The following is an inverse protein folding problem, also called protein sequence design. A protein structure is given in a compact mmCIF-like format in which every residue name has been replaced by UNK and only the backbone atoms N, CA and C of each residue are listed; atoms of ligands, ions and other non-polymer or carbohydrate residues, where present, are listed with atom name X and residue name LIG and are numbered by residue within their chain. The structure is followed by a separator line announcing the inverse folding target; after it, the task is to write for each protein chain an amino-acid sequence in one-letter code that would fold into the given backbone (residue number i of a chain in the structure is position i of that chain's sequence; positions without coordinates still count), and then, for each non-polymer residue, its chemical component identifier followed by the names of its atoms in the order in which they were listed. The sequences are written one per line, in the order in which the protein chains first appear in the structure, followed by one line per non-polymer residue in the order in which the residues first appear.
data_IF_210957419330
#
_entry.id   IF_210957419330
#
_cell.length_a   1.000
_cell.length_b   1.000
_cell.length_c   1.000
_cell.angle_alpha   90.00
_cell.angle_beta   90.00
_cell.angle_gamma   90.00
#
_symmetry.space_group_name_H-M   'P 1'
#
loop_
_entity.id
_entity.type
_entity.pdbx_description
1 polymer ?
#
# COMPACT_ATOMS: atom_id res chain seq x y z
N UNK A 1 4.72 -30.67 -24.65
CA UNK A 1 4.93 -29.41 -24.33
C UNK A 1 5.65 -28.89 -22.95
N UNK A 2 6.16 -27.67 -23.22
CA UNK A 2 6.91 -27.48 -21.32
C UNK A 2 6.07 -26.38 -20.68
N UNK A 3 5.44 -26.81 -19.60
CA UNK A 3 4.43 -26.40 -18.94
C UNK A 3 4.20 -24.49 -18.45
N UNK A 4 5.79 -23.85 -18.96
CA UNK A 4 5.50 -22.77 -19.51
C UNK A 4 4.83 -22.09 -20.39
N UNK A 5 5.15 -22.79 -21.49
CA UNK A 5 3.58 -22.68 -22.67
C UNK A 5 2.69 -23.15 -22.38
N UNK A 6 2.55 -23.87 -21.97
CA UNK A 6 0.97 -24.43 -21.33
C UNK A 6 0.51 -23.74 -20.84
N UNK A 7 0.47 -23.38 -19.18
CA UNK A 7 0.43 -21.99 -18.71
C UNK A 7 0.11 -20.88 -19.17
N UNK A 8 1.05 -19.62 -20.54
CA UNK A 8 0.78 -19.15 -21.03
C UNK A 8 -0.68 -18.93 -21.63
N UNK A 9 -0.66 -20.57 -22.40
CA UNK A 9 -1.66 -20.40 -23.45
C UNK A 9 -3.43 -20.62 -22.53
N UNK A 10 -3.28 -21.70 -21.34
CA UNK A 10 -4.40 -21.08 -20.34
C UNK A 10 -4.84 -20.10 -19.31
N UNK A 11 -3.84 -18.98 -19.22
CA UNK A 11 -3.95 -17.71 -19.13
C UNK A 11 -4.85 -16.87 -20.31
N UNK A 12 -5.03 -17.39 -21.31
CA UNK A 12 -5.55 -16.99 -22.22
C UNK A 12 -7.31 -16.95 -22.43
N UNK A 13 -7.74 -17.95 -21.89
CA UNK A 13 -8.83 -18.08 -22.16
C UNK A 13 -9.57 -17.30 -20.97
N UNK A 14 -8.89 -17.16 -19.76
CA UNK A 14 -9.79 -16.17 -18.62
C UNK A 14 -9.65 -14.46 -19.13
N UNK A 15 -8.39 -14.10 -19.68
CA UNK A 15 -8.32 -13.40 -20.17
C UNK A 15 -9.10 -12.17 -21.32
N UNK A 16 -9.28 -13.61 -22.25
CA UNK A 16 -10.34 -12.87 -23.00
C UNK A 16 -11.53 -13.21 -22.44
N UNK A 17 -11.96 -13.84 -21.76
CA UNK A 17 -13.39 -14.14 -20.94
C UNK A 17 -13.65 -12.49 -20.01
N UNK A 18 -12.46 -12.27 -19.69
CA UNK A 18 -12.10 -10.81 -18.73
C UNK A 18 -12.78 -9.74 -19.78
N UNK A 19 -11.78 -9.96 -21.25
CA UNK A 19 -11.93 -8.92 -21.91
C UNK A 19 -12.94 -8.96 -22.52
N UNK A 20 -13.72 -9.95 -23.17
CA UNK A 20 -15.29 -10.17 -23.99
C UNK A 20 -16.24 -8.99 -22.79
N UNK A 21 -16.47 -9.21 -21.95
CA UNK A 21 -17.65 -9.12 -20.19
C UNK A 21 -17.15 -7.74 -19.83
N UNK A 22 -16.08 -6.98 -19.62
CA UNK A 22 -15.79 -5.81 -19.21
C UNK A 22 -15.90 -4.95 -20.18
N UNK A 23 -15.26 -5.13 -21.26
CA UNK A 23 -15.29 -4.29 -22.90
C UNK A 23 -16.99 -3.54 -22.81
N UNK A 24 -17.70 -4.96 -23.67
CA UNK A 24 -19.20 -4.57 -23.50
C UNK A 24 -19.76 -3.61 -22.54
N UNK A 25 -19.78 -4.27 -21.16
CA UNK A 25 -20.30 -3.56 -20.42
C UNK A 25 -19.62 -1.90 -20.09
N UNK A 26 -18.48 -1.79 -20.40
CA UNK A 26 -18.19 -0.16 -20.20
C UNK A 26 -18.73 0.39 -21.00
N UNK A 27 -18.77 -0.16 -22.56
CA UNK A 27 -19.14 0.75 -23.18
C UNK A 27 -20.96 1.09 -23.33
N UNK A 28 -21.55 -0.06 -22.67
CA UNK A 28 -23.28 -0.15 -22.16
C UNK A 28 -23.13 1.01 -20.54
N UNK A 29 -22.16 1.18 -19.95
CA UNK A 29 -21.96 2.05 -18.93
C UNK A 29 -21.55 3.13 -19.61
N UNK A 30 -20.80 3.75 -20.66
CA UNK A 30 -20.32 4.55 -21.33
C UNK A 30 -21.88 5.82 -21.87
N UNK A 31 -22.55 4.65 -22.45
CA UNK A 31 -23.80 4.51 -23.03
C UNK A 31 -24.82 5.45 -22.38
N UNK A 32 -24.97 4.47 -21.02
CA UNK A 32 -26.56 4.70 -20.26
C UNK A 32 -25.80 6.29 -19.23
N UNK A 33 -24.67 6.30 -18.94
CA UNK A 33 -23.97 7.27 -17.59
C UNK A 33 -23.17 8.59 -18.21
N UNK A 34 -22.65 8.43 -19.65
CA UNK A 34 -21.91 9.22 -19.79
C UNK A 34 -20.43 9.32 -19.34
N UNK A 35 -19.99 8.03 -18.41
CA UNK A 35 -19.02 8.03 -18.07
C UNK A 35 -18.15 6.29 -17.97
N UNK A 36 -16.91 6.27 -18.22
CA UNK A 36 -16.16 4.91 -18.35
C UNK A 36 -16.64 4.20 -16.39
N UNK A 37 -16.70 2.86 -16.92
CA UNK A 37 -16.17 1.84 -15.60
C UNK A 37 -15.66 2.51 -14.08
N UNK A 38 -14.26 2.75 -14.81
CA UNK A 38 -13.50 3.83 -13.64
C UNK A 38 -13.86 4.46 -12.89
N UNK A 39 -14.51 5.60 -14.05
CA UNK A 39 -14.82 6.78 -13.06
C UNK A 39 -16.29 6.79 -12.39
N UNK A 40 -17.15 5.61 -13.05
CA UNK A 40 -18.37 5.26 -12.11
C UNK A 40 -17.97 4.87 -10.69
N UNK A 41 -16.85 3.90 -10.86
CA UNK A 41 -16.49 4.06 -9.90
C UNK A 41 -15.39 4.83 -8.54
N UNK A 42 -15.20 5.59 -9.32
CA UNK A 42 -14.40 7.08 -8.29
C UNK A 42 -15.70 7.69 -7.81
N UNK A 43 -16.86 7.88 -8.58
CA UNK A 43 -17.90 8.84 -7.89
C UNK A 43 -18.46 8.91 -6.93
N UNK A 44 -18.68 7.01 -6.88
CA UNK A 44 -19.37 6.08 -5.72
C UNK A 44 -17.94 6.49 -4.52
N UNK A 45 -16.75 6.73 -4.55
CA UNK A 45 -16.10 6.69 -3.71
C UNK A 45 -15.11 7.99 -3.66
N UNK A 46 -15.66 8.74 -4.38
CA UNK A 46 -15.62 10.34 -3.95
C UNK A 46 -15.49 10.79 -2.46
N UNK A 47 -16.68 10.29 -1.93
CA UNK A 47 -16.66 11.09 -0.79
C UNK A 47 -16.10 10.56 0.35
N UNK A 48 -15.07 9.31 -0.30
CA UNK A 48 -14.27 8.45 0.40
C UNK A 48 -12.84 9.09 0.92
N UNK A 49 -12.93 9.64 -0.46
CA UNK A 49 -11.91 10.23 -1.13
C UNK A 49 -11.55 11.75 -0.35
N UNK A 50 -12.58 12.30 -0.30
CA UNK A 50 -12.15 13.57 0.73
C UNK A 50 -12.34 13.15 2.05
N UNK A 51 -12.87 12.54 2.75
CA UNK A 51 -12.18 11.96 4.06
C UNK A 51 -10.75 11.49 4.12
N UNK A 52 -10.58 10.49 3.30
CA UNK A 52 -9.44 9.92 3.54
C UNK A 52 -7.90 10.99 3.28
N UNK A 53 -7.95 11.96 3.04
CA UNK A 53 -6.70 13.03 3.44
C UNK A 53 -6.99 13.69 4.70
N UNK A 54 -8.01 13.62 5.78
CA UNK A 54 -8.19 13.69 7.08
C UNK A 54 -7.20 13.25 8.46
N UNK A 55 -7.09 14.11 9.10
CA UNK A 55 -6.21 12.92 10.20
C UNK A 55 -6.23 11.84 10.31
N UNK A 56 -7.79 11.44 11.16
CA UNK A 56 -8.55 10.28 11.48
C UNK A 56 -8.46 9.15 10.45
N UNK A 57 -8.61 9.35 9.17
CA UNK A 57 -8.60 8.44 8.38
C UNK A 57 -7.03 7.80 8.00
N UNK A 58 -6.47 8.87 8.13
CA UNK A 58 -4.95 8.40 8.23
C UNK A 58 -4.39 7.30 9.22
N UNK A 59 -4.38 7.77 10.47
CA UNK A 59 -4.36 7.22 11.65
C UNK A 59 -5.78 5.37 11.63
N UNK A 60 -6.56 5.85 11.17
CA UNK A 60 -7.33 4.48 10.93
C UNK A 60 -6.39 3.76 9.60
N UNK A 61 -5.84 4.21 8.46
CA UNK A 61 -5.38 3.28 7.76
C UNK A 61 -4.06 2.80 8.23
N UNK A 62 -3.15 3.50 9.03
CA UNK A 62 -2.06 2.80 9.80
C UNK A 62 -2.60 1.90 10.87
N UNK A 63 -3.29 2.24 11.42
CA UNK A 63 -3.80 1.13 12.57
C UNK A 63 -4.05 -0.12 11.77
N UNK A 64 -4.94 0.11 10.81
CA UNK A 64 -5.38 -1.49 10.16
C UNK A 64 -4.62 -2.40 9.58
N UNK A 65 -3.10 -1.42 9.22
CA UNK A 65 -2.22 -1.64 8.52
C UNK A 65 -1.16 -3.03 9.50
N UNK A 66 -1.02 -2.06 10.67
CA UNK A 66 -0.39 -2.51 11.39
C UNK A 66 -0.89 -3.82 12.36
N UNK A 67 -2.68 -4.00 12.83
CA UNK A 67 -2.95 -5.13 13.07
C UNK A 67 -2.80 -6.21 12.05
N UNK A 68 -3.15 -5.44 11.05
CA UNK A 68 -2.43 -6.95 9.91
C UNK A 68 -1.31 -7.21 9.87
N UNK A 69 -0.82 -6.71 10.06
CA UNK A 69 0.71 -6.98 10.53
C UNK A 69 0.97 -7.99 11.37
N UNK A 70 0.41 -7.03 12.01
CA UNK A 70 0.23 -8.60 13.42
C UNK A 70 -0.14 -9.49 13.85
N UNK A 71 -1.29 -9.49 12.63
CA UNK A 71 -2.05 -10.94 12.54
C UNK A 71 -0.91 -11.63 11.21
N UNK A 72 -0.03 -11.34 11.41
CA UNK A 72 1.16 -12.29 9.74
C UNK A 72 0.50 -12.18 8.25
N UNK A 73 -0.15 -11.12 8.12
CA UNK A 73 -0.64 -10.50 6.77
C UNK A 73 0.05 -9.50 6.11
N UNK A 74 0.27 -9.39 5.18
CA UNK A 74 1.17 -7.78 4.45
C UNK A 74 0.39 -6.76 4.56
N UNK A 75 0.10 -6.24 5.62
CA UNK A 75 -0.91 -4.86 5.91
C UNK A 75 -0.39 -3.56 4.79
N UNK A 76 0.81 -3.32 4.78
CA UNK A 76 0.97 -2.23 4.24
C UNK A 76 0.77 -2.54 2.54
N UNK A 77 0.43 -3.82 1.80
CA UNK A 77 0.43 -4.14 0.57
C UNK A 77 -1.37 -3.87 0.75
N UNK A 78 -1.72 -4.49 1.22
CA UNK A 78 -3.32 -4.16 1.66
C UNK A 78 -3.74 -3.03 1.70
N UNK A 79 -3.31 -2.39 2.28
CA UNK A 79 -3.51 -1.16 2.76
C UNK A 79 -3.41 0.01 1.19
N UNK A 80 -1.96 -0.45 1.20
CA UNK A 80 -1.93 0.78 0.19
C UNK A 80 -2.14 0.54 -1.25
N UNK A 81 -2.66 -0.51 -1.56
CA UNK A 81 -3.92 -0.97 -2.79
C UNK A 81 -5.38 -0.57 -2.69
N UNK A 82 -5.53 -0.70 -1.36
CA UNK A 82 -7.14 0.16 -1.02
C UNK A 82 -6.84 1.78 -1.20
N UNK A 83 -5.94 2.03 -0.88
CA UNK A 83 -5.49 3.72 -1.27
C UNK A 83 -4.88 4.63 -2.32
N UNK A 84 -4.53 3.37 -3.43
CA UNK A 84 -4.33 3.73 -4.48
C UNK A 84 -4.95 4.89 -5.29
N UNK A 85 -6.12 4.35 -5.36
CA UNK A 85 -6.89 4.95 -6.29
C UNK A 85 -7.06 6.76 -5.39
N UNK A 86 -6.92 6.61 -4.18
CA UNK A 86 -7.16 7.90 -3.50
C UNK A 86 -5.82 8.87 -3.76
N UNK A 87 -4.55 8.09 -3.64
CA UNK A 87 -3.83 8.64 -3.81
C UNK A 87 -3.25 9.17 -5.31
N UNK A 88 -3.80 8.79 -6.28
CA UNK A 88 -3.57 8.77 -7.94
C UNK A 88 -4.75 10.02 -8.00
N UNK A 89 -5.85 10.06 -7.13
CA UNK A 89 -6.68 11.30 -7.14
C UNK A 89 -6.15 12.73 -6.83
N UNK A 90 -5.64 12.27 -5.56
CA UNK A 90 -4.76 13.77 -4.85
C UNK A 90 -3.90 13.87 -5.50
N UNK A 91 -3.10 13.23 -6.74
CA UNK A 91 -1.81 13.78 -7.38
C UNK A 91 -2.34 14.40 -8.36
N UNK A 92 -3.17 14.37 -8.85
CA UNK A 92 -3.99 14.63 -10.16
C UNK A 92 -4.48 16.26 -10.18
N UNK A 93 -5.22 16.31 -8.85
CA UNK A 93 -5.43 17.40 -8.25
C UNK A 93 -4.49 18.61 -7.53
N UNK A 94 -3.71 18.00 -7.30
CA UNK A 94 -2.09 18.61 -6.79
C UNK A 94 -1.42 19.23 -7.82
N UNK A 95 -1.45 17.83 -9.16
CA UNK A 95 -0.68 18.73 -10.51
C UNK A 95 -1.37 19.60 -11.22
N UNK A 96 -2.81 19.25 -10.92
CA UNK A 96 -3.50 21.03 -11.71
C UNK A 96 -3.70 21.99 -11.33
N UNK A 97 -3.32 22.13 -9.52
CA UNK A 97 -3.23 23.12 -8.53
C UNK A 97 -1.90 24.00 -8.72
N UNK A 98 -0.86 22.99 -9.50
CA UNK A 98 0.53 23.56 -9.95
C UNK A 98 0.90 23.84 -10.63
N UNK A 99 -0.31 23.68 -11.86
CA UNK A 99 0.01 24.22 -13.48
C UNK A 99 -0.59 25.83 -12.93
N UNK A 100 -1.69 25.74 -12.27
CA UNK A 100 -2.49 27.04 -12.07
C UNK A 100 -1.24 28.10 -11.20
N UNK A 101 -0.23 27.42 -10.64
CA UNK A 101 0.58 27.72 -9.14
C UNK A 101 -0.42 28.72 -8.17
N UNK A 102 -1.31 27.27 -8.02
CA UNK A 102 -1.83 27.33 -6.80
C UNK A 102 -1.19 26.55 -5.48
N UNK A 103 -1.84 26.80 -4.43
CA UNK A 103 -1.27 25.59 -3.57
C UNK A 103 -1.93 24.41 -3.45
N UNK A 104 -0.74 23.55 -2.95
CA UNK A 104 -1.29 22.27 -3.48
C UNK A 104 -2.42 21.46 -2.30
N UNK A 105 -3.50 20.91 -2.64
CA UNK A 105 -4.46 20.93 -1.77
C UNK A 105 -4.55 19.59 -0.57
N UNK A 106 -3.76 19.05 -1.28
CA UNK A 106 -3.54 17.37 -0.61
C UNK A 106 -2.50 17.16 -0.16
N UNK A 107 -1.68 16.17 0.63
CA UNK A 107 -0.75 16.20 1.99
C UNK A 107 -0.76 14.94 1.54
N UNK A 108 -1.87 13.41 1.72
CA UNK A 108 -2.29 12.75 1.84
C UNK A 108 -1.33 12.10 0.46
N UNK A 109 -0.78 11.53 -0.28
CA UNK A 109 -0.08 10.78 -1.17
C UNK A 109 0.84 9.58 -0.82
N UNK A 110 0.77 8.85 -2.20
CA UNK A 110 1.74 7.78 -1.80
C UNK A 110 3.20 7.97 -1.28
N UNK A 111 3.36 9.16 -2.27
CA UNK A 111 5.27 9.67 -1.13
C UNK A 111 5.07 10.02 0.22
N UNK A 112 4.00 10.46 0.87
CA UNK A 112 4.03 11.20 2.10
C UNK A 112 3.59 9.54 3.21
N UNK A 113 2.89 8.57 2.93
CA UNK A 113 2.67 7.23 2.85
C UNK A 113 4.54 6.37 3.33
N UNK A 114 4.80 6.72 2.10
CA UNK A 114 6.30 5.92 2.20
C UNK A 114 7.56 6.03 2.73
N UNK A 115 7.47 7.51 2.69
CA UNK A 115 8.92 8.72 3.58
C UNK A 115 8.09 9.06 4.92
N UNK A 116 7.21 9.23 4.93
CA UNK A 116 7.15 9.78 6.48
C UNK A 116 6.14 8.41 7.59
N UNK A 117 5.48 7.62 6.84
CA UNK A 117 5.02 6.71 8.05
C UNK A 117 5.29 5.49 7.85
N UNK A 118 5.87 5.03 6.93
CA UNK A 118 6.58 3.84 7.02
C UNK A 118 8.19 3.39 6.97
N UNK A 119 8.82 4.26 7.47
CA UNK A 119 10.22 4.89 7.49
C UNK A 119 10.62 3.26 7.96
N UNK A 120 12.16 2.95 7.02
CA UNK A 120 12.63 1.02 7.24
C UNK A 120 11.50 0.25 7.26
N UNK A 121 10.53 0.51 6.61
CA UNK A 121 9.27 -0.52 6.65
C UNK A 121 7.76 -0.28 7.42
N UNK A 122 7.37 -1.00 7.04
CA UNK A 122 6.16 -1.09 7.62
C UNK A 122 5.83 -1.13 9.16
N UNK A 123 5.40 -0.34 9.70
CA UNK A 123 5.21 0.14 11.41
C UNK A 123 6.85 0.96 12.15
N UNK A 124 7.12 1.51 10.59
CA UNK A 124 8.61 2.06 11.39
C UNK A 124 9.67 1.90 11.72
N UNK A 125 10.15 0.55 11.14
CA UNK A 125 10.85 -0.29 12.06
C UNK A 125 12.72 0.19 12.03
N UNK A 126 13.00 1.08 11.39
CA UNK A 126 14.21 1.71 11.56
C UNK A 126 14.86 2.13 12.54
N UNK A 127 13.83 2.51 13.79
CA UNK A 127 13.87 2.54 15.27
C UNK A 127 14.32 1.44 15.76
N UNK A 128 13.82 -0.03 15.59
CA UNK A 128 13.73 -1.13 16.10
C UNK A 128 15.21 -1.59 15.49
N UNK A 129 15.59 -1.31 14.39
CA UNK A 129 16.38 -1.91 13.89
C UNK A 129 18.27 -1.09 14.11
N UNK A 130 17.65 0.18 14.77
CA UNK A 130 18.98 0.55 15.21
C UNK A 130 19.12 0.12 16.92
N UNK A 131 17.75 -0.02 17.35
CA UNK A 131 17.98 -0.94 18.75
C UNK A 131 18.67 -1.84 18.65
N UNK A 132 18.81 -2.95 17.66
CA UNK A 132 18.79 -4.10 17.82
C UNK A 132 20.45 -3.79 17.62
N UNK A 133 20.81 -3.15 16.60
CA UNK A 133 22.60 -2.88 16.51
C UNK A 133 22.81 -2.65 17.41
N UNK A 134 23.05 -2.23 19.04
CA UNK A 134 22.80 -1.88 20.46
C UNK A 134 22.79 -2.97 21.17
N UNK A 135 21.74 -3.75 21.27
CA UNK A 135 21.62 -4.77 21.64
C UNK A 135 22.70 -6.22 22.32
N UNK A 136 22.52 -6.07 23.57
CA UNK A 136 23.77 -7.21 24.64
C UNK A 136 23.63 -8.92 23.67
N UNK A 137 22.39 -8.52 23.03
CA UNK A 137 22.13 -9.93 22.62
C UNK A 137 23.11 -10.11 21.23
N UNK A 138 23.76 -11.41 21.17
CA UNK A 138 24.38 -11.71 19.82
C UNK A 138 23.19 -12.02 18.46
N UNK A 139 22.18 -12.66 18.73
CA UNK A 139 20.98 -12.70 18.02
C UNK A 139 20.42 -11.70 17.40
N UNK A 140 19.87 -10.58 18.30
CA UNK A 140 19.31 -9.50 17.70
C UNK A 140 20.11 -8.58 16.95
N UNK A 141 21.57 -8.33 17.61
CA UNK A 141 22.50 -7.60 17.00
C UNK A 141 22.45 -7.96 15.46
N UNK A 142 22.77 -9.48 14.80
CA UNK A 142 22.79 -9.78 13.68
C UNK A 142 22.02 -9.57 13.08
N UNK A 143 20.26 -9.60 13.59
CA UNK A 143 18.96 -9.56 12.76
C UNK A 143 19.26 -7.70 12.66
N UNK A 144 19.71 -6.96 13.19
CA UNK A 144 19.97 -5.31 12.90
C UNK A 144 21.21 -5.22 11.99
N UNK A 145 22.27 -6.50 11.87
CA UNK A 145 23.13 -5.73 11.09
C UNK A 145 22.74 -6.41 9.88
N UNK A 146 21.83 -7.47 9.48
CA UNK A 146 21.07 -7.70 8.67
C UNK A 146 20.37 -7.07 8.00
N UNK A 147 19.29 -6.35 8.36
CA UNK A 147 18.32 -5.02 8.42
C UNK A 147 18.50 -3.60 7.79
N UNK A 148 19.58 -3.43 8.15
CA UNK A 148 20.28 -2.36 8.40
C UNK A 148 20.10 -1.58 6.40
N UNK A 149 20.76 -1.88 5.84
CA UNK A 149 20.11 -1.99 4.38
C UNK A 149 19.50 -1.97 3.96
N UNK A 150 18.65 -3.43 3.56
CA UNK A 150 16.79 -3.36 3.69
C UNK A 150 15.95 -2.04 4.02
N UNK A 151 16.61 -2.01 5.11
CA UNK A 151 15.50 -0.57 6.09
C UNK A 151 15.83 0.76 5.47
N UNK A 152 16.41 0.88 5.01
CA UNK A 152 16.70 2.29 4.16
C UNK A 152 15.97 2.47 2.89
N UNK A 153 15.57 1.01 2.74
CA UNK A 153 14.72 1.61 1.19
C UNK A 153 13.40 0.43 1.75
N UNK A 154 12.98 0.62 2.70
CA UNK A 154 11.77 0.74 3.46
C UNK A 154 11.37 -1.40 3.58
N UNK A 155 12.49 -1.90 3.19
CA UNK A 155 12.14 -3.30 3.44
C UNK A 155 12.42 -4.17 4.88
N UNK A 156 11.54 -4.44 5.70
CA UNK A 156 11.31 -4.38 7.02
C UNK A 156 11.58 -6.63 7.35
N UNK A 157 11.16 -6.96 6.52
CA UNK A 157 10.96 -8.40 6.42
C UNK A 157 11.66 -9.39 7.30
N UNK A 158 13.46 -8.82 7.32
CA UNK A 158 14.40 -9.20 7.89
C UNK A 158 14.11 -9.25 9.15
N UNK A 159 13.64 -8.14 9.59
CA UNK A 159 13.35 -7.70 11.23
C UNK A 159 11.67 -8.80 11.40
N UNK A 160 11.26 -8.24 10.97
CA UNK A 160 9.61 -8.88 11.33
C UNK A 160 9.88 -10.77 11.39
N UNK A 161 10.27 -11.10 10.43
CA UNK A 161 10.41 -12.72 10.08
C UNK A 161 11.53 -13.03 11.63
N UNK A 162 12.67 -12.22 11.18
CA UNK A 162 13.46 -12.65 11.87
C UNK A 162 13.85 -12.20 13.71
N UNK A 163 12.73 -11.21 14.06
CA UNK A 163 12.21 -11.54 15.22
C UNK A 163 10.93 -11.87 15.27
N UNK A 164 10.81 -12.75 16.57
CA UNK A 164 9.17 -13.13 16.47
C UNK A 164 8.21 -11.93 16.73
N UNK A 165 7.95 -11.36 15.86
CA UNK A 165 6.91 -9.66 15.88
C UNK A 165 5.30 -10.61 16.02
N UNK A 166 5.19 -11.14 14.89
CA UNK A 166 3.94 -11.60 14.59
C UNK A 166 3.21 -12.53 15.45
N UNK A 167 2.27 -11.58 16.33
CA UNK A 167 0.98 -12.38 17.35
C UNK A 167 2.03 -12.17 18.28
N UNK A 168 3.07 -11.77 18.89
CA UNK A 168 3.82 -11.39 19.91
C UNK A 168 3.35 -10.84 20.96
N UNK A 169 2.69 -10.33 22.04
CA UNK A 169 1.81 -9.32 22.13
C UNK A 169 2.64 -8.65 23.05
N UNK A 170 4.30 -8.57 23.08
CA UNK A 170 5.28 -7.63 23.49
C UNK A 170 5.42 -6.51 22.90
N UNK A 171 5.21 -6.83 20.98
CA UNK A 171 5.32 -6.13 20.03
C UNK A 171 3.82 -5.46 19.47
N UNK A 172 2.88 -5.51 20.65
CA UNK A 172 1.50 -5.40 20.08
C UNK A 172 1.83 -3.92 20.43
N UNK A 173 2.16 -3.27 21.09
CA UNK A 173 1.82 -1.79 21.70
C UNK A 173 3.25 -1.03 21.32
N UNK A 174 4.30 -1.06 21.30
CA UNK A 174 5.01 -0.48 20.59
C UNK A 174 5.27 -0.18 18.64
#
# INVERSE_FOLDING_TARGET
VPPMIKNSFDLLIPVLVVVLTLYPLSLLIQSQFGMLIPQAIMSIFKPLVSAADSLPAILLAVLIGHLLWFAGIHGAAIVSGMLQMFWLTNLGANQTALAASQPLPHIFMEAFWTFFIVIGGSGATMGLVFCYLRSRSAHLRSIGRLSVVPSIFNINEPVIFGTPIVMNPVFFIP
#
